data_IF_087795844044
#
_entry.id   IF_087795844044
#
_cell.length_a   1.000
_cell.length_b   1.000
_cell.length_c   1.000
_cell.angle_alpha   90.00
_cell.angle_beta   90.00
_cell.angle_gamma   90.00
#
_symmetry.space_group_name_H-M   'P 1'
#
loop_
_entity.id
_entity.type
_entity.pdbx_description
1 polymer ?
#
# COMPACT_ATOMS: atom_id res chain seq x y z
N UNK A 1 6.75 20.44 -3.14
CA UNK A 1 5.73 19.99 -4.08
C UNK A 1 3.83 20.28 -4.18
N UNK A 2 3.72 19.82 -2.68
CA UNK A 2 2.23 20.28 -2.14
C UNK A 2 1.65 21.90 -2.14
N UNK A 3 2.99 23.07 -1.96
CA UNK A 3 2.87 24.36 -1.62
C UNK A 3 2.72 24.69 -3.24
N UNK A 4 3.47 24.15 -4.44
CA UNK A 4 3.77 24.88 -5.12
C UNK A 4 2.94 24.46 -6.95
N UNK A 5 2.26 23.24 -6.24
CA UNK A 5 0.99 22.51 -7.21
C UNK A 5 0.09 22.00 -6.56
N UNK A 6 -1.13 22.58 -5.84
CA UNK A 6 -2.24 22.36 -4.77
C UNK A 6 -3.34 21.30 -5.15
N UNK A 7 -3.50 21.76 -6.46
CA UNK A 7 -4.20 20.86 -7.54
C UNK A 7 -4.19 19.53 -7.83
N UNK A 8 -2.75 19.83 -8.29
CA UNK A 8 -2.06 18.74 -8.97
C UNK A 8 -1.97 17.57 -8.32
N UNK A 9 -1.62 17.85 -6.89
CA UNK A 9 -1.64 16.90 -5.80
C UNK A 9 -3.15 16.09 -5.08
N UNK A 10 -3.88 17.35 -5.09
CA UNK A 10 -5.35 16.94 -4.81
C UNK A 10 -5.95 15.86 -6.06
N UNK A 11 -5.27 16.01 -7.54
CA UNK A 11 -6.15 15.28 -8.88
C UNK A 11 -5.27 13.81 -8.59
N UNK A 12 -3.85 14.06 -8.53
CA UNK A 12 -3.37 12.63 -8.90
C UNK A 12 -2.80 12.03 -7.88
N UNK A 13 -3.09 12.38 -6.56
CA UNK A 13 -2.58 11.77 -5.17
C UNK A 13 -3.95 11.56 -4.62
N UNK A 14 -4.49 12.71 -3.88
CA UNK A 14 -5.72 12.37 -3.11
C UNK A 14 -6.87 12.11 -3.42
N UNK A 15 -7.26 12.20 -5.05
CA UNK A 15 -8.52 11.46 -5.36
C UNK A 15 -7.76 10.15 -5.68
N UNK A 16 -7.09 9.20 -5.94
CA UNK A 16 -6.52 8.03 -5.95
C UNK A 16 -6.35 7.54 -4.77
N UNK A 17 -6.16 8.28 -3.59
CA UNK A 17 -5.88 7.53 -2.18
C UNK A 17 -7.41 7.28 -1.93
N UNK A 18 -8.29 8.01 -2.48
CA UNK A 18 -9.69 7.71 -1.85
C UNK A 18 -10.82 6.93 -2.65
N UNK A 19 -10.21 6.62 -3.61
CA UNK A 19 -10.77 5.67 -4.47
C UNK A 19 -10.20 4.40 -3.88
N UNK A 20 -8.92 4.42 -3.91
CA UNK A 20 -8.20 2.91 -3.54
C UNK A 20 -8.81 2.91 -2.38
N UNK A 21 -8.87 3.56 -1.21
CA UNK A 21 -9.50 3.85 0.33
C UNK A 21 -10.88 3.11 0.05
N UNK A 22 -11.88 3.42 -0.65
CA UNK A 22 -13.27 2.89 -0.94
C UNK A 22 -13.24 1.33 -0.88
N UNK A 23 -12.11 1.17 -2.01
CA UNK A 23 -12.25 0.04 -2.94
C UNK A 23 -11.63 -1.30 -1.73
N UNK A 24 -10.84 -1.00 -0.66
CA UNK A 24 -10.06 -1.84 0.25
C UNK A 24 -11.21 -1.92 1.14
N UNK A 25 -12.16 -0.81 1.40
CA UNK A 25 -13.11 -1.30 2.88
C UNK A 25 -14.17 -1.71 1.92
N UNK A 26 -14.74 -1.62 0.64
CA UNK A 26 -15.44 -2.51 0.53
C UNK A 26 -15.06 -4.04 0.22
N UNK A 27 -13.79 -4.00 -0.06
CA UNK A 27 -13.66 -5.55 -0.42
C UNK A 27 -13.35 -6.43 1.14
N UNK A 28 -12.53 -5.49 2.23
CA UNK A 28 -12.45 -5.97 3.68
C UNK A 28 -14.01 -6.04 4.63
N UNK A 29 -15.33 -5.47 3.98
CA UNK A 29 -16.37 -5.84 4.31
C UNK A 29 -17.49 -7.13 3.77
N UNK A 30 -16.69 -7.92 2.90
CA UNK A 30 -16.58 -9.05 2.19
C UNK A 30 -16.51 -10.43 2.38
N UNK A 31 -14.90 -10.02 3.27
CA UNK A 31 -14.29 -11.36 3.77
C UNK A 31 -13.15 -11.24 4.87
N UNK A 32 -13.07 -12.39 5.64
CA UNK A 32 -12.90 -12.10 7.08
C UNK A 32 -11.51 -12.11 7.20
N UNK A 33 -10.68 -11.51 5.76
CA UNK A 33 -9.11 -11.39 5.83
C UNK A 33 -8.62 -10.91 4.26
N UNK A 34 -8.13 -9.84 4.19
CA UNK A 34 -8.12 -9.14 3.19
C UNK A 34 -6.76 -8.65 3.36
N UNK A 35 -5.70 -8.68 1.82
CA UNK A 35 -4.42 -8.39 1.66
C UNK A 35 -4.37 -7.42 0.38
N UNK A 36 -4.17 -6.05 0.58
CA UNK A 36 -4.00 -4.90 -0.48
C UNK A 36 -2.50 -4.64 -0.57
N UNK A 37 -2.50 -4.44 -1.59
CA UNK A 37 -0.98 -4.33 -2.51
C UNK A 37 -1.16 -2.63 -3.20
N UNK A 38 -0.73 -2.01 -2.60
CA UNK A 38 -0.21 -0.70 -3.14
C UNK A 38 1.26 -0.22 -3.42
N UNK A 39 1.14 1.07 -4.28
CA UNK A 39 1.94 1.87 -4.34
C UNK A 39 2.54 2.63 -2.84
N UNK A 40 4.28 2.36 -2.71
CA UNK A 40 4.63 3.29 -0.99
C UNK A 40 3.74 4.31 -0.94
N UNK A 41 3.93 5.48 -2.15
CA UNK A 41 3.36 6.76 -2.05
C UNK A 41 1.93 6.81 -1.63
N UNK A 42 0.87 5.79 -1.85
CA UNK A 42 -0.18 5.88 -1.26
C UNK A 42 -0.51 5.68 0.23
N UNK A 43 0.34 4.88 0.81
CA UNK A 43 0.05 4.16 1.76
C UNK A 43 -0.26 5.52 3.26
N UNK A 44 0.13 6.02 3.27
CA UNK A 44 -0.31 6.88 4.24
C UNK A 44 -1.59 7.55 4.14
N UNK A 45 -2.10 7.85 2.88
CA UNK A 45 -3.13 8.77 2.63
C UNK A 45 -4.32 7.68 2.48
N UNK A 46 -4.10 6.41 2.65
CA UNK A 46 -5.06 5.23 2.85
C UNK A 46 -5.22 5.23 4.15
N UNK A 47 -4.21 4.75 4.67
CA UNK A 47 -4.24 4.25 6.28
C UNK A 47 -5.18 5.51 7.13
N UNK A 48 -4.50 7.11 6.34
CA UNK A 48 -5.51 8.30 6.90
C UNK A 48 -6.85 8.00 6.98
N UNK A 49 -7.12 7.21 5.53
CA UNK A 49 -8.52 8.12 5.14
C UNK A 49 -9.95 6.27 5.30
N UNK A 50 -8.99 5.44 5.97
CA UNK A 50 -9.76 4.20 6.37
C UNK A 50 -9.74 4.55 7.74
N UNK A 51 -8.77 4.93 8.63
CA UNK A 51 -9.19 4.73 9.61
C UNK A 51 -9.31 3.50 10.86
N UNK A 52 -9.14 2.95 10.07
CA UNK A 52 -8.87 1.66 11.05
C UNK A 52 -7.85 1.21 11.76
N UNK A 53 -8.16 0.67 13.22
CA UNK A 53 -7.32 -0.43 14.17
C UNK A 53 -6.45 -1.60 13.95
N UNK A 54 -7.44 -2.22 12.79
CA UNK A 54 -7.94 -3.61 12.76
C UNK A 54 -6.59 -4.02 11.53
N UNK A 55 -5.88 -2.91 11.34
CA UNK A 55 -4.90 -3.17 9.88
C UNK A 55 -3.00 -3.07 10.56
N UNK A 56 -2.85 -3.89 9.80
CA UNK A 56 -1.02 -3.90 9.43
C UNK A 56 -0.41 -3.90 8.23
N UNK A 57 0.27 -2.15 8.06
CA UNK A 57 1.13 -2.29 7.37
C UNK A 57 2.57 -3.01 7.04
N UNK A 58 2.57 -3.27 5.91
CA UNK A 58 4.23 -3.86 6.07
C UNK A 58 4.66 -3.55 4.81
N UNK A 59 6.17 -2.73 4.76
CA UNK A 59 6.16 -2.14 3.89
C UNK A 59 7.25 -3.04 2.83
N UNK A 60 7.54 -2.87 1.57
CA UNK A 60 8.23 -3.76 0.84
C UNK A 60 9.65 -3.74 0.93
N UNK A 61 10.26 -2.84 1.58
CA UNK A 61 11.25 -2.34 1.82
C UNK A 61 12.04 -3.69 3.18
N UNK A 62 10.65 -3.38 4.66
CA UNK A 62 11.07 -4.39 5.56
C UNK A 62 11.06 -5.40 4.75
N UNK A 63 10.59 -6.38 4.21
CA UNK A 63 10.17 -8.06 4.09
C UNK A 63 11.79 -8.00 2.97
N UNK A 64 11.90 -6.75 2.71
CA UNK A 64 13.39 -7.29 2.02
C UNK A 64 14.79 -7.84 2.04
N UNK A 65 14.67 -7.85 3.62
CA UNK A 65 16.39 -7.67 4.25
C UNK A 65 17.22 -6.19 4.20
N UNK A 66 18.65 -6.57 4.73
CA UNK A 66 19.23 -5.32 5.25
C UNK A 66 19.51 -5.02 4.00
N UNK A 67 20.41 -3.72 3.53
CA UNK A 67 20.78 -3.39 1.96
C UNK A 67 21.74 -3.94 2.53
N UNK A 68 23.03 -4.36 3.42
CA UNK A 68 24.32 -5.01 3.07
C UNK A 68 24.47 -6.23 2.66
N UNK A 69 23.48 -7.06 2.07
CA UNK A 69 22.99 -8.10 1.18
C UNK A 69 23.18 -8.20 0.28
N UNK A 70 22.91 -6.92 -0.59
CA UNK A 70 22.52 -6.24 -2.28
C UNK A 70 24.45 -5.43 -1.92
N UNK A 71 25.30 -5.63 -2.72
CA UNK A 71 25.90 -5.47 -3.46
C UNK A 71 25.78 -5.81 -4.98
N UNK A 72 25.24 -4.74 -5.52
CA UNK A 72 24.40 -4.76 -6.86
C UNK A 72 23.39 -3.81 -6.95
N UNK A 73 23.79 -2.65 -8.02
CA UNK A 73 23.01 -1.66 -8.38
C UNK A 73 21.77 -2.39 -8.77
N UNK A 74 20.00 -2.44 -8.01
CA UNK A 74 18.93 -3.04 -8.33
C UNK A 74 18.26 -2.15 -9.77
N UNK A 75 18.40 -1.76 -10.89
CA UNK A 75 18.40 -1.35 -11.93
C UNK A 75 16.62 -1.64 -11.83
N UNK A 76 16.07 -2.45 -11.54
CA UNK A 76 15.08 -3.46 -11.73
C UNK A 76 13.91 -2.75 -10.94
N UNK A 77 11.83 -2.84 -11.02
CA UNK A 77 11.00 -2.75 -10.05
C UNK A 77 11.38 -3.65 -9.24
N UNK A 78 10.99 -2.74 -8.10
CA UNK A 78 11.01 -3.74 -6.79
C UNK A 78 9.82 -4.86 -7.02
N UNK A 79 10.12 -6.14 -6.39
CA UNK A 79 8.99 -7.13 -7.05
C UNK A 79 8.93 -7.60 -5.39
N UNK A 80 7.54 -8.00 -4.86
CA UNK A 80 7.49 -9.28 -3.93
C UNK A 80 6.36 -10.39 -4.37
N UNK A 81 6.71 -11.51 -3.53
CA UNK A 81 6.06 -12.33 -3.93
C UNK A 81 5.06 -13.23 -2.40
N UNK A 82 4.03 -13.20 -2.21
CA UNK A 82 3.30 -13.62 -1.07
C UNK A 82 2.55 -14.68 -1.06
N UNK A 83 2.53 -15.72 -0.77
CA UNK A 83 1.87 -16.57 -0.17
C UNK A 83 0.77 -16.98 0.66
N UNK A 84 -0.65 -17.00 0.48
CA UNK A 84 -1.67 -17.17 1.35
C UNK A 84 -2.63 -17.76 1.20
N UNK A 85 -2.57 -18.89 2.64
CA UNK A 85 -3.96 -20.38 2.49
C UNK A 85 -4.86 -19.17 3.31
N UNK A 86 -6.12 -19.77 2.21
CA UNK A 86 -7.39 -19.58 3.03
C UNK A 86 -7.98 -20.84 3.78
N UNK A 87 -7.99 -20.86 4.94
CA UNK A 87 -9.09 -21.85 5.63
C UNK A 87 -10.37 -21.35 4.58
N UNK A 88 -10.30 -22.25 3.87
CA UNK A 88 -11.87 -22.46 3.29
C UNK A 88 -12.59 -22.85 4.28
N UNK A 89 -14.01 -22.51 3.77
CA UNK A 89 -15.67 -22.96 4.48
C UNK A 89 -15.70 -24.12 5.14
#
# INVERSE_FOLDING_TARGET
>A
MARQFPTMKRVLIDERNVIMARRIDAAASRVPSLVAVVGDGHVEGIVRLLGRDDMRVVRLKELMGRPAEREGRVEGNAQATFHFEHPGR
#
